data_IF_802127226688
#
_entry.id   IF_802127226688
#
_cell.length_a   1.000
_cell.length_b   1.000
_cell.length_c   1.000
_cell.angle_alpha   90.00
_cell.angle_beta   90.00
_cell.angle_gamma   90.00
#
_symmetry.space_group_name_H-M   'P 1'
#
loop_
_entity.id
_entity.type
_entity.pdbx_description
1 polymer ?
#
# COMPACT_ATOMS: atom_id res chain seq x y z
N UNK A 1 20.02 -4.29 -17.40
CA UNK A 1 18.89 -5.38 -16.87
C UNK A 1 17.63 -4.38 -17.46
N UNK A 2 16.69 -4.90 -18.13
CA UNK A 2 15.24 -4.36 -19.15
C UNK A 2 13.84 -4.88 -18.31
N UNK A 3 13.99 -5.28 -16.78
CA UNK A 3 12.38 -6.27 -16.62
C UNK A 3 11.78 -5.29 -15.50
N UNK A 4 11.85 -3.86 -15.21
CA UNK A 4 10.79 -3.29 -14.21
C UNK A 4 9.60 -2.73 -14.53
N UNK A 5 9.31 -2.93 -15.89
CA UNK A 5 8.14 -1.91 -16.13
C UNK A 5 6.89 -3.10 -16.97
N UNK A 6 6.33 -3.74 -16.14
CA UNK A 6 4.57 -3.57 -15.58
C UNK A 6 4.18 -3.51 -14.29
N UNK A 7 5.61 -3.63 -13.36
CA UNK A 7 4.61 -4.08 -11.85
C UNK A 7 4.62 -2.62 -11.16
N UNK A 8 5.52 -1.52 -11.44
CA UNK A 8 5.00 -0.29 -11.14
C UNK A 8 3.75 0.70 -11.14
N UNK A 9 3.30 0.30 -12.55
CA UNK A 9 1.50 0.81 -12.53
C UNK A 9 0.48 0.00 -12.40
N UNK A 10 1.44 -1.48 -12.31
CA UNK A 10 -0.18 -2.25 -12.12
C UNK A 10 0.01 -1.52 -9.83
N UNK A 11 1.19 -1.83 -9.52
CA UNK A 11 1.15 -1.57 -7.77
C UNK A 11 -0.17 -0.62 -6.82
N UNK A 12 0.35 0.56 -8.07
CA UNK A 12 -0.39 2.07 -7.40
C UNK A 12 -1.98 1.94 -7.92
N UNK A 13 -1.92 0.80 -8.83
CA UNK A 13 -3.65 0.48 -8.99
C UNK A 13 -3.93 -0.07 -8.63
N UNK A 14 -3.84 -1.50 -8.45
CA UNK A 14 -4.15 -2.43 -7.54
C UNK A 14 -4.41 -2.28 -5.88
N UNK A 15 -3.22 -1.59 -5.55
CA UNK A 15 -3.39 -1.04 -3.75
C UNK A 15 -4.01 0.62 -3.96
N UNK A 16 -4.57 0.83 -4.81
CA UNK A 16 -5.50 2.21 -4.89
C UNK A 16 -4.87 3.28 -3.88
N UNK A 17 -3.49 3.12 -3.69
CA UNK A 17 -2.62 4.19 -3.21
C UNK A 17 -3.19 5.78 -3.63
N UNK A 18 -3.60 6.58 -2.90
CA UNK A 18 -3.99 7.89 -3.56
C UNK A 18 -3.47 8.92 -2.37
N UNK A 19 -3.22 9.99 -3.02
CA UNK A 19 -2.85 10.97 -1.77
C UNK A 19 -4.44 11.63 -1.77
N UNK A 20 -4.12 11.52 -0.16
CA UNK A 20 -5.68 12.16 0.73
C UNK A 20 -5.67 13.79 0.96
N UNK A 21 -4.67 14.34 1.04
CA UNK A 21 -4.31 15.88 1.00
C UNK A 21 -2.95 16.59 0.42
N UNK A 22 -3.73 18.08 0.50
CA UNK A 22 -2.58 18.93 -0.04
C UNK A 22 -1.13 18.97 0.57
N UNK A 23 0.03 17.98 0.31
CA UNK A 23 0.98 18.34 0.76
C UNK A 23 1.71 17.01 0.50
N UNK A 24 1.10 15.90 0.07
CA UNK A 24 1.74 14.49 0.15
C UNK A 24 1.98 14.28 1.26
N UNK A 25 1.09 14.20 2.53
CA UNK A 25 1.33 14.01 4.06
C UNK A 25 0.81 13.14 4.15
N UNK A 26 -0.54 12.96 3.71
CA UNK A 26 -1.42 11.26 4.16
C UNK A 26 -1.61 10.72 2.98
N UNK A 27 -1.76 9.62 2.60
CA UNK A 27 -1.66 8.19 1.75
C UNK A 27 -2.97 7.61 2.05
N UNK A 28 -3.89 6.86 1.05
CA UNK A 28 -4.98 6.40 1.69
C UNK A 28 -4.47 4.58 0.57
N UNK A 29 -4.58 3.86 1.16
CA UNK A 29 -4.18 2.53 0.55
C UNK A 29 -5.40 1.99 0.71
N UNK A 30 -6.29 1.47 -0.53
CA UNK A 30 -7.40 0.89 -0.59
C UNK A 30 -6.78 -0.40 -1.78
N UNK A 31 -6.35 -1.46 -1.37
CA UNK A 31 -6.20 -2.80 -2.27
C UNK A 31 -7.15 -3.52 -2.50
N UNK A 32 -7.24 -3.38 -4.09
CA UNK A 32 -8.75 -4.30 -4.31
C UNK A 32 -7.69 -5.21 -5.29
N UNK A 33 -7.44 -6.78 -4.81
CA UNK A 33 -6.66 -7.99 -4.95
C UNK A 33 -7.40 -8.68 -6.44
N UNK A 34 -8.97 -8.75 -6.62
CA UNK A 34 -9.66 -9.69 -7.09
C UNK A 34 -9.49 -10.80 -6.80
N UNK A 35 -8.93 -11.86 -7.73
CA UNK A 35 -8.73 -12.90 -7.66
C UNK A 35 -7.25 -13.40 -7.05
N UNK A 36 -5.85 -12.37 -6.86
CA UNK A 36 -4.96 -12.37 -6.35
C UNK A 36 -5.26 -12.84 -4.98
N UNK A 37 -3.90 -13.95 -4.37
CA UNK A 37 -3.76 -14.18 -2.87
C UNK A 37 -2.37 -13.00 -2.21
N UNK A 38 -1.72 -12.45 -3.10
CA UNK A 38 -0.42 -11.68 -2.86
C UNK A 38 -0.47 -10.67 -4.02
N UNK A 39 -0.08 -9.67 -3.08
CA UNK A 39 0.13 -8.34 -3.67
C UNK A 39 1.42 -7.51 -2.91
N UNK A 40 2.85 -7.61 -3.73
CA UNK A 40 3.83 -7.11 -3.21
C UNK A 40 4.83 -6.00 -4.08
N UNK A 41 4.95 -4.83 -3.11
CA UNK A 41 6.09 -3.95 -4.82
C UNK A 41 6.94 -2.81 -3.44
N UNK A 42 6.86 -1.81 -4.62
CA UNK A 42 7.40 -0.89 -3.91
C UNK A 42 7.07 0.61 -4.78
N UNK A 43 7.22 1.64 -4.41
CA UNK A 43 7.42 2.78 -5.07
C UNK A 43 7.63 4.45 -4.50
N UNK A 44 8.23 4.77 -5.76
CA UNK A 44 8.86 6.22 -5.20
C UNK A 44 8.17 6.94 -4.89
N UNK A 45 8.42 7.59 -3.72
CA UNK A 45 7.43 8.87 -3.83
C UNK A 45 8.23 10.23 -3.03
N UNK A 46 7.93 11.08 -3.70
CA UNK A 46 8.56 12.20 -3.35
C UNK A 46 9.17 12.75 -1.80
N UNK A 47 8.51 11.97 -0.67
CA UNK A 47 9.13 11.97 0.25
C UNK A 47 10.09 10.27 0.91
N UNK A 48 10.22 9.60 -0.03
CA UNK A 48 10.64 8.53 0.10
C UNK A 48 10.21 6.78 -0.38
N UNK A 49 10.61 6.30 -0.31
CA UNK A 49 10.19 4.82 -0.45
C UNK A 49 8.66 4.26 0.41
N UNK A 50 7.92 4.22 -0.54
CA UNK A 50 6.52 3.39 -0.06
C UNK A 50 7.05 1.64 -0.46
N UNK A 51 6.71 1.09 0.54
CA UNK A 51 6.57 -0.69 0.40
C UNK A 51 5.51 -1.15 0.86
N UNK A 52 4.81 -2.52 0.27
CA UNK A 52 4.15 -3.08 0.85
C UNK A 52 3.82 -4.63 0.27
N UNK A 53 4.35 -5.79 1.26
CA UNK A 53 3.54 -6.87 1.17
C UNK A 53 2.83 -7.46 1.94
N UNK A 54 1.41 -7.84 0.82
CA UNK A 54 0.45 -7.94 1.03
C UNK A 54 -0.46 -9.49 1.17
N UNK A 55 -0.95 -10.93 1.84
CA UNK A 55 -1.41 -11.64 1.74
C UNK A 55 -2.92 -11.98 1.74
N UNK A 56 -3.80 -12.32 1.04
CA UNK A 56 -5.01 -12.51 0.69
C UNK A 56 -5.98 -13.28 0.99
N UNK A 57 -6.57 -13.79 2.07
CA UNK A 57 -7.41 -15.15 1.95
C UNK A 57 -8.64 -14.83 2.56
N UNK A 58 -9.85 -15.21 1.85
CA UNK A 58 -11.40 -15.05 2.63
C UNK A 58 -11.73 -13.58 3.24
N UNK A 59 -11.05 -12.77 2.27
CA UNK A 59 -11.75 -11.48 2.79
C UNK A 59 -10.73 -10.35 4.30
N UNK A 60 -9.73 -11.46 4.41
CA UNK A 60 -8.70 -11.25 5.67
C UNK A 60 -7.34 -10.32 4.39
N UNK A 61 -6.80 -9.76 5.39
CA UNK A 61 -5.27 -8.97 4.82
C UNK A 61 -4.44 -9.16 5.61
N UNK A 62 -3.46 -9.69 5.41
CA UNK A 62 -2.21 -9.58 6.38
C UNK A 62 -0.65 -9.23 5.42
N UNK A 63 0.27 -8.95 6.36
CA UNK A 63 1.56 -8.26 5.53
C UNK A 63 2.05 -6.90 6.11
N UNK A 64 2.92 -6.92 5.40
CA UNK A 64 3.80 -5.25 6.11
C UNK A 64 3.43 -3.99 5.05
N UNK A 65 3.58 -2.69 5.42
CA UNK A 65 3.26 -1.60 5.04
C UNK A 65 4.25 -0.56 5.45
N UNK A 66 5.31 -0.33 4.73
CA UNK A 66 6.51 0.83 5.06
C UNK A 66 5.73 1.96 4.07
N UNK A 67 5.71 3.23 5.48
CA UNK A 67 5.29 4.59 4.95
C UNK A 67 6.61 5.62 4.70
N UNK A 68 7.11 6.40 4.22
CA UNK A 68 7.77 7.32 4.26
C UNK A 68 7.98 8.12 5.44
N UNK A 69 8.89 8.28 6.05
CA UNK A 69 8.82 9.32 6.93
C UNK A 69 8.31 10.74 6.85
N UNK A 70 7.16 10.55 8.03
CA UNK A 70 6.45 12.11 7.75
C UNK A 70 5.36 11.80 7.07
N UNK A 71 5.02 10.50 6.37
CA UNK A 71 3.87 10.15 5.87
C UNK A 71 2.67 9.55 6.68
N UNK A 72 2.04 9.94 6.89
CA UNK A 72 0.78 8.60 7.78
C UNK A 72 -0.15 8.42 6.39
N UNK A 73 -1.20 7.61 6.95
CA UNK A 73 -2.10 6.71 5.99
C UNK A 73 -3.36 5.91 6.71
N UNK A 74 -3.89 5.74 5.83
CA UNK A 74 -5.67 4.67 6.28
C UNK A 74 -5.34 3.86 4.72
N UNK A 75 -5.30 2.44 5.61
CA UNK A 75 -5.27 1.23 4.91
C UNK A 75 -6.74 0.90 4.59
N UNK A 76 -7.43 0.31 3.85
CA UNK A 76 -8.61 0.09 4.12
C UNK A 76 -8.94 -1.42 3.14
N UNK A 77 -9.41 -2.48 3.46
CA UNK A 77 -9.57 -3.29 2.93
C UNK A 77 -11.07 -4.18 3.71
N UNK A 78 -11.97 -4.72 3.09
CA UNK A 78 -12.94 -5.87 3.30
C UNK A 78 -14.03 -5.27 4.00
N UNK A 79 -13.93 -3.47 3.79
CA UNK A 79 -14.96 -2.52 5.05
C UNK A 79 -13.98 -2.30 6.38
N UNK A 80 -13.39 -2.56 6.34
CA UNK A 80 -12.34 -2.62 7.74
C UNK A 80 -11.33 -1.31 7.33
N UNK A 81 -10.70 -0.22 8.95
CA UNK A 81 -9.82 0.51 8.46
C UNK A 81 -8.87 0.51 9.27
N UNK A 82 -7.78 0.74 9.15
CA UNK A 82 -6.67 0.61 9.87
C UNK A 82 -5.64 1.87 9.63
N UNK A 83 -5.50 2.82 10.63
CA UNK A 83 -4.29 3.74 10.32
C UNK A 83 -2.83 3.24 10.48
N UNK A 84 -2.40 4.26 9.52
CA UNK A 84 -0.68 3.65 9.02
C UNK A 84 -0.21 5.00 9.60
N UNK A 85 0.76 4.68 10.44
CA UNK A 85 2.12 5.24 10.87
C UNK A 85 3.04 5.49 10.09
N UNK A 86 3.82 6.68 9.74
CA UNK A 86 5.14 6.40 8.92
C UNK A 86 6.04 4.57 9.53
N UNK A 87 7.17 4.35 8.60
CA UNK A 87 7.50 3.55 8.65
C UNK A 87 7.23 2.20 8.58
N UNK A 88 7.71 0.87 8.81
CA UNK A 88 7.33 -0.45 8.24
C UNK A 88 6.32 -0.56 9.76
N UNK A 89 5.32 -1.29 9.40
CA UNK A 89 4.24 -1.85 10.21
C UNK A 89 3.93 -2.88 9.61
N UNK A 90 3.08 -4.01 10.60
CA UNK A 90 2.45 -5.10 10.38
C UNK A 90 0.96 -4.65 9.91
N UNK A 91 -0.08 -5.19 9.01
CA UNK A 91 -0.96 -4.41 8.94
C UNK A 91 -1.98 -6.04 8.82
N UNK A 92 -2.91 -6.06 9.84
CA UNK A 92 -3.58 -7.39 9.84
C UNK A 92 -5.42 -6.60 9.99
N UNK A 93 -6.06 -7.59 8.57
CA UNK A 93 -7.47 -6.79 8.60
C UNK A 93 -8.33 -7.96 8.19
#
# INVERSE_FOLDING_TARGET
>A
GWGAHPLYHYFATLLGIRPAGLGFDEVEIRPMPGALTHLSGEMVHPRGRLAADLHFADETVRGTVALPPGVQGTFRYAGKSLALQPGAQSVAL
#
